data_IF_096547030722
#
_entry.id   IF_096547030722
#
_cell.length_a   1.000
_cell.length_b   1.000
_cell.length_c   1.000
_cell.angle_alpha   90.00
_cell.angle_beta   90.00
_cell.angle_gamma   90.00
#
_symmetry.space_group_name_H-M   'P 1'
#
loop_
_entity.id
_entity.type
_entity.pdbx_description
1 polymer ?
#
# COMPACT_ATOMS: atom_id res chain seq x y z
N UNK A 1 25.74 3.35 5.88
CA UNK A 1 24.04 3.70 6.08
C UNK A 1 23.06 2.26 5.70
N UNK A 2 21.90 2.47 6.73
CA UNK A 2 21.39 0.93 6.33
C UNK A 2 20.15 1.53 6.02
N UNK A 3 19.56 0.75 4.49
CA UNK A 3 18.43 1.30 4.30
C UNK A 3 17.37 0.46 5.09
N UNK A 4 16.24 1.39 5.57
CA UNK A 4 15.42 0.37 6.04
C UNK A 4 14.00 0.47 5.22
N UNK A 5 13.21 -0.37 5.22
CA UNK A 5 12.03 -0.16 4.50
C UNK A 5 10.70 1.04 5.19
N UNK A 6 11.23 1.88 4.04
CA UNK A 6 9.60 3.53 4.54
C UNK A 6 8.78 3.01 3.48
N UNK A 7 7.29 3.72 4.30
CA UNK A 7 6.49 3.90 4.27
C UNK A 7 6.29 5.35 3.50
N UNK A 8 5.84 5.39 2.10
CA UNK A 8 5.87 6.67 1.57
C UNK A 8 4.37 7.08 1.92
N UNK A 9 4.14 8.01 2.28
CA UNK A 9 2.68 9.31 2.01
C UNK A 9 2.65 9.75 0.78
N UNK A 10 1.36 8.84 0.23
CA UNK A 10 0.90 9.14 -1.33
C UNK A 10 -0.57 10.11 -1.37
N UNK A 11 -0.68 10.98 -1.89
CA UNK A 11 -1.27 11.92 -2.35
C UNK A 11 -2.06 12.48 -3.75
N UNK A 12 -2.91 13.00 -4.01
CA UNK A 12 -3.08 12.98 -5.09
C UNK A 12 -2.34 14.24 -5.87
N UNK A 13 -0.98 14.59 -4.97
CA UNK A 13 -0.48 15.45 -5.70
C UNK A 13 0.97 14.42 -6.09
N UNK A 14 0.98 13.38 -5.51
CA UNK A 14 2.47 12.47 -5.78
C UNK A 14 2.26 11.05 -6.56
N UNK A 15 0.59 11.00 -6.10
CA UNK A 15 0.22 9.49 -6.78
C UNK A 15 1.63 9.05 -8.19
N UNK A 16 1.17 10.09 -9.05
CA UNK A 16 1.79 9.91 -10.35
C UNK A 16 3.42 8.87 -10.13
N UNK A 17 3.93 10.12 -9.13
CA UNK A 17 5.63 9.83 -9.19
C UNK A 17 5.55 8.78 -8.21
N UNK A 18 4.88 8.51 -7.39
CA UNK A 18 5.46 7.56 -6.46
C UNK A 18 4.86 6.34 -6.65
N UNK A 19 3.59 6.34 -7.49
CA UNK A 19 2.93 4.54 -7.96
C UNK A 19 3.12 4.43 -9.38
N UNK A 20 2.77 5.39 -10.10
CA UNK A 20 2.15 5.16 -11.20
C UNK A 20 3.83 5.22 -11.94
N UNK A 21 4.90 5.71 -11.71
CA UNK A 21 5.73 5.92 -12.58
C UNK A 21 6.89 5.15 -11.87
N UNK A 22 6.33 4.31 -10.59
CA UNK A 22 7.25 3.63 -9.63
C UNK A 22 8.28 2.46 -10.88
N UNK A 23 9.52 2.31 -10.37
CA UNK A 23 10.51 1.30 -11.29
C UNK A 23 9.85 -0.23 -10.47
N UNK A 24 10.01 0.17 -8.87
CA UNK A 24 9.32 -1.26 -8.06
C UNK A 24 8.14 -1.28 -8.39
N UNK A 25 7.54 -2.73 -7.86
CA UNK A 25 6.22 -2.79 -7.94
C UNK A 25 5.89 -2.53 -6.54
N UNK A 26 4.27 -1.96 -6.12
CA UNK A 26 4.25 -0.76 -5.01
C UNK A 26 2.68 -1.57 -4.51
N UNK A 27 2.97 -1.50 -3.40
CA UNK A 27 1.98 -1.97 -2.34
C UNK A 27 1.32 -0.83 -1.93
N UNK A 28 0.32 -0.43 -1.94
CA UNK A 28 -0.36 0.83 -1.81
C UNK A 28 -1.73 0.31 -0.63
N UNK A 29 -1.93 0.78 1.02
CA UNK A 29 -2.79 1.09 1.34
C UNK A 29 -3.03 2.12 1.45
N UNK A 30 -4.62 2.15 1.40
CA UNK A 30 -5.79 2.82 1.92
C UNK A 30 -6.23 2.35 3.18
N UNK A 31 -6.50 4.01 4.12
CA UNK A 31 -6.20 3.78 5.54
C UNK A 31 -7.10 5.30 5.77
N UNK A 32 -7.93 5.64 7.29
CA UNK A 32 -8.14 6.31 7.85
C UNK A 32 -7.40 6.85 8.99
N UNK A 33 -7.00 7.95 9.90
CA UNK A 33 -6.99 8.05 10.94
C UNK A 33 -7.76 7.61 12.14
N UNK A 34 -8.96 7.84 12.03
CA UNK A 34 -9.96 6.90 12.34
C UNK A 34 -10.48 5.53 12.89
N UNK A 35 -9.78 4.85 12.28
CA UNK A 35 -9.87 3.48 11.48
C UNK A 35 -9.19 2.62 12.59
N UNK A 36 -9.82 1.94 13.51
CA UNK A 36 -9.25 0.87 14.20
C UNK A 36 -8.05 -0.18 13.73
N UNK A 37 -9.14 -0.51 12.56
CA UNK A 37 -8.87 -2.01 11.60
C UNK A 37 -6.98 -1.45 11.13
N UNK A 38 -7.31 -0.49 10.30
CA UNK A 38 -6.32 0.19 10.41
C UNK A 38 -4.65 0.35 11.20
N UNK A 39 -4.81 0.70 12.52
CA UNK A 39 -4.25 0.63 13.06
C UNK A 39 -3.94 -0.91 13.62
N UNK A 40 -4.52 -1.60 13.71
CA UNK A 40 -4.77 -3.05 13.55
C UNK A 40 -3.11 -3.64 12.50
N UNK A 41 -3.13 -2.83 11.56
CA UNK A 41 -2.33 -3.40 10.36
C UNK A 41 -0.95 -2.68 10.47
N UNK A 42 -0.70 -1.55 11.44
CA UNK A 42 0.31 -0.90 11.01
C UNK A 42 1.51 -2.09 11.28
N UNK A 43 1.61 -2.69 11.90
CA UNK A 43 3.37 -3.36 12.52
C UNK A 43 3.41 -4.47 11.54
N UNK A 44 2.21 -5.21 10.60
CA UNK A 44 2.54 -6.08 9.66
C UNK A 44 2.78 -5.32 8.38
N UNK A 45 2.36 -4.09 8.13
CA UNK A 45 2.36 -3.24 7.14
C UNK A 45 3.84 -2.92 6.98
N UNK A 46 4.78 -2.46 8.37
CA UNK A 46 5.71 -1.94 8.83
C UNK A 46 6.71 -3.25 8.42
N UNK A 47 6.12 -4.42 8.87
CA UNK A 47 7.28 -5.71 9.08
C UNK A 47 7.45 -6.02 7.01
N UNK A 48 6.44 -5.65 6.73
CA UNK A 48 6.37 -6.25 5.00
C UNK A 48 7.30 -5.11 4.43
N UNK A 49 7.52 -3.79 4.49
CA UNK A 49 7.83 -2.76 4.53
C UNK A 49 9.66 -3.23 4.41
N UNK A 50 9.78 -3.46 5.56
CA UNK A 50 10.94 -3.79 5.86
C UNK A 50 11.45 -4.92 5.10
N UNK A 51 10.97 -6.02 5.04
CA UNK A 51 11.10 -6.95 4.73
C UNK A 51 11.79 -6.55 3.64
N UNK A 52 10.90 -6.23 2.30
CA UNK A 52 10.35 -6.20 1.05
C UNK A 52 11.62 -4.61 0.60
N UNK A 53 12.14 -3.96 1.64
CA UNK A 53 12.94 -2.85 0.82
C UNK A 53 13.66 -3.37 -0.14
N UNK A 54 13.87 -2.67 -0.90
CA UNK A 54 15.03 -2.54 -2.47
C UNK A 54 13.87 -3.60 -3.48
N UNK A 55 12.87 -3.96 -3.04
CA UNK A 55 12.00 -5.11 -4.04
C UNK A 55 10.33 -4.53 -4.20
N UNK A 56 9.62 -3.98 -3.01
CA UNK A 56 8.89 -3.41 -3.09
C UNK A 56 8.18 -2.29 -2.72
N UNK A 57 7.75 -1.48 -3.17
CA UNK A 57 8.04 0.04 -2.49
C UNK A 57 6.83 0.11 -2.04
N UNK A 58 6.50 0.48 -0.32
CA UNK A 58 5.07 0.77 0.26
C UNK A 58 5.01 1.89 0.25
N UNK A 59 3.39 2.25 0.22
CA UNK A 59 2.92 3.58 0.26
C UNK A 59 1.70 3.32 1.14
N UNK A 60 0.85 4.58 1.20
CA UNK A 60 -0.26 4.57 1.72
C UNK A 60 -0.94 5.90 1.51
N UNK A 61 -2.49 5.63 1.78
CA UNK A 61 -2.68 6.34 1.32
C UNK A 61 -4.07 7.48 2.18
N UNK A 62 -4.51 8.20 3.29
CA UNK A 62 -5.07 8.55 3.73
C UNK A 62 -6.35 8.51 3.21
N UNK A 63 -7.40 7.87 2.99
CA UNK A 63 -8.53 8.25 2.49
C UNK A 63 -9.58 9.36 2.40
N UNK A 64 -9.43 10.52 3.78
CA UNK A 64 -10.03 11.24 4.07
C UNK A 64 -9.01 12.83 3.39
N UNK A 65 -7.80 12.60 3.03
CA UNK A 65 -6.51 13.21 2.53
C UNK A 65 -6.84 13.62 1.26
N UNK A 66 -6.99 12.17 0.38
CA UNK A 66 -7.01 11.86 -0.83
C UNK A 66 -8.25 11.26 -1.50
N UNK A 67 -9.34 12.02 -1.17
CA UNK A 67 -10.74 10.99 -1.40
C UNK A 67 -10.89 11.00 -3.02
N UNK A 68 -10.15 11.74 -3.71
CA UNK A 68 -10.04 11.29 -5.17
C UNK A 68 -9.47 10.10 -5.76
N UNK A 69 -8.57 9.58 -4.61
CA UNK A 69 -7.57 8.42 -5.30
C UNK A 69 -8.46 7.30 -4.82
N UNK A 70 -9.57 7.76 -3.39
CA UNK A 70 -10.02 6.15 -3.05
C UNK A 70 -11.04 6.45 -3.96
N UNK A 71 -11.73 7.07 -4.27
CA UNK A 71 -12.78 6.98 -5.56
C UNK A 71 -12.32 6.58 -6.93
N UNK A 72 -11.26 6.55 -7.09
CA UNK A 72 -10.95 6.18 -8.28
C UNK A 72 -10.38 4.73 -8.47
N UNK A 73 -10.02 3.87 -7.18
CA UNK A 73 -9.68 3.12 -7.22
C UNK A 73 -11.06 2.18 -6.49
N UNK A 74 -12.05 2.55 -6.05
CA UNK A 74 -13.48 2.39 -6.08
C UNK A 74 -13.05 1.47 -4.50
N UNK A 75 -12.18 2.27 -3.90
CA UNK A 75 -12.28 2.05 -2.43
C UNK A 75 -13.26 2.43 -1.54
N UNK A 76 -13.90 1.64 -1.05
CA UNK A 76 -14.95 1.49 -0.10
C UNK A 76 -14.90 1.42 1.51
N UNK A 77 -13.92 0.57 1.91
CA UNK A 77 -13.76 -0.29 3.14
C UNK A 77 -12.18 -0.33 3.23
N UNK A 78 -11.70 0.45 4.55
CA UNK A 78 -10.34 0.47 4.87
C UNK A 78 -9.97 -0.14 6.33
N UNK A 79 -9.00 -1.35 6.26
CA UNK A 79 -7.92 -1.01 5.45
C UNK A 79 -8.26 -1.38 4.22
N UNK A 80 -7.40 -0.84 2.77
CA UNK A 80 -7.49 -1.78 1.31
C UNK A 80 -6.28 -1.59 0.85
N UNK A 81 -5.76 -2.76 0.61
CA UNK A 81 -4.41 -2.29 0.09
C UNK A 81 -4.36 -3.27 -1.40
N UNK A 82 -3.66 -2.54 -2.67
CA UNK A 82 -3.79 -2.53 -3.89
C UNK A 82 -2.48 -3.07 -4.47
N UNK A 83 -1.99 -3.68 -5.17
CA UNK A 83 -0.55 -3.73 -5.66
C UNK A 83 -0.68 -3.23 -6.91
N UNK A 84 0.53 -2.79 -7.59
CA UNK A 84 0.44 -1.89 -8.77
C UNK A 84 2.26 -2.72 -9.55
N UNK A 85 2.27 -2.48 -10.23
CA UNK A 85 3.24 -3.27 -11.34
C UNK A 85 3.01 -2.53 -12.90
N UNK A 86 4.12 -1.75 -12.85
CA UNK A 86 4.55 -0.71 -14.13
C UNK A 86 3.18 0.18 -13.75
N UNK A 87 2.75 0.66 -12.70
CA UNK A 87 1.77 1.88 -12.62
C UNK A 87 0.19 1.46 -13.12
N UNK A 88 -0.08 -0.39 -12.88
CA UNK A 88 -1.66 -0.83 -12.97
C UNK A 88 -1.50 -1.77 -11.60
N UNK A 89 -3.09 -1.24 -11.45
CA UNK A 89 -3.41 -2.15 -10.21
C UNK A 89 -3.23 -3.83 -10.55
N UNK A 90 -3.21 -4.64 -9.76
CA UNK A 90 -2.70 -6.02 -10.10
C UNK A 90 -4.12 -6.40 -9.38
N UNK A 91 -4.05 -6.43 -7.87
CA UNK A 91 -4.19 -6.97 -7.11
C UNK A 91 -4.86 -6.32 -5.77
N UNK A 92 -6.05 -6.92 -5.23
CA UNK A 92 -6.02 -6.44 -4.00
C UNK A 92 -6.73 -7.16 -2.69
N UNK A 93 -6.34 -6.63 -1.11
CA UNK A 93 -6.73 -7.75 -0.45
C UNK A 93 -7.25 -6.26 0.50
N UNK A 94 -8.38 -6.58 1.26
CA UNK A 94 -9.39 -5.42 2.05
C UNK A 94 -9.95 -6.01 3.68
N UNK A 95 -9.22 -4.58 4.50
CA UNK A 95 -9.61 -5.63 5.99
C UNK A 95 -8.22 -6.14 6.83
N UNK A 96 -8.75 -6.56 7.99
CA UNK A 96 -7.15 -6.96 8.65
C UNK A 96 -7.07 -8.48 7.96
N UNK A 97 -5.76 -8.24 7.17
CA UNK A 97 -5.04 -9.84 6.80
C UNK A 97 -3.74 -10.56 7.37
N UNK A 98 -3.51 -11.17 6.88
CA UNK A 98 -1.67 -12.19 7.47
C UNK A 98 -0.80 -11.06 6.46
N UNK A 99 0.31 -11.36 7.03
CA UNK A 99 1.28 -11.28 6.37
C UNK A 99 1.17 -11.27 5.05
N UNK A 100 0.98 -13.04 5.09
CA UNK A 100 1.00 -13.63 3.53
C UNK A 100 0.18 -13.17 2.30
N UNK A 101 -0.90 -12.33 3.08
CA UNK A 101 -1.88 -12.14 1.80
C UNK A 101 -1.22 -11.13 0.89
N UNK A 102 -0.78 -10.29 1.80
CA UNK A 102 0.35 -8.76 1.04
C UNK A 102 1.04 -9.71 0.02
N UNK A 103 2.31 -10.41 0.43
CA UNK A 103 3.00 -11.29 -0.02
C UNK A 103 2.37 -11.64 -1.41
N UNK A 104 1.36 -12.47 -1.24
CA UNK A 104 0.54 -12.52 -2.48
C UNK A 104 -0.02 -11.81 -3.03
N UNK A 105 -0.67 -10.55 -3.12
CA UNK A 105 -1.29 -9.65 -3.84
C UNK A 105 -0.14 -8.98 -4.73
N UNK A 106 1.25 -9.12 -4.45
CA UNK A 106 2.42 -8.34 -4.66
C UNK A 106 3.00 -9.68 -5.46
N UNK A 107 2.23 -10.92 -5.80
CA UNK A 107 3.35 -11.71 -6.57
C UNK A 107 4.50 -12.39 -6.31
N UNK A 108 4.21 -12.77 -4.62
CA UNK A 108 5.42 -13.50 -4.04
C UNK A 108 5.00 -14.77 -3.18
N UNK A 109 4.67 -15.55 -4.24
CA UNK A 109 3.80 -16.61 -3.37
C UNK A 109 4.88 -18.04 -4.14
N UNK A 110 5.73 -18.05 -4.03
CA UNK A 110 6.56 -19.55 -4.35
C UNK A 110 7.10 -19.58 -3.77
#
# INVERSE_FOLDING_TARGET
MQVRGMIIDVTEVNFRREVSEAELPVLLEFYAAWCGKCAMMSDVLAEFAEKNAGRVKVCRADIDRSPGLAGKFGVEKVPAFISFRGGEAQRAAVGVVPYQALDEICGRHE
#
